data_IF_132965869956
#
_entry.id   IF_132965869956
#
_cell.length_a   1.000
_cell.length_b   1.000
_cell.length_c   1.000
_cell.angle_alpha   90.00
_cell.angle_beta   90.00
_cell.angle_gamma   90.00
#
_symmetry.space_group_name_H-M   'P 1'
#
loop_
_entity.id
_entity.type
_entity.pdbx_description
1 polymer ?
#
# COMPACT_ATOMS: atom_id res chain seq x y z
N UNK A 1 -23.94 6.74 8.75
CA UNK A 1 -22.47 7.01 8.51
C UNK A 1 -22.23 8.09 9.78
N UNK A 2 -21.28 7.66 10.43
CA UNK A 2 -21.49 8.42 11.74
C UNK A 2 -20.52 9.54 11.24
N UNK A 3 -20.61 11.08 11.26
CA UNK A 3 -19.43 12.03 11.58
C UNK A 3 -18.18 11.54 12.05
N UNK A 4 -17.10 11.27 11.53
CA UNK A 4 -15.79 11.31 12.13
C UNK A 4 -15.30 12.51 12.35
N UNK A 5 -15.68 13.52 12.49
CA UNK A 5 -14.88 14.47 13.26
C UNK A 5 -13.70 14.88 14.16
N UNK A 6 -12.48 14.56 13.59
CA UNK A 6 -11.25 14.48 14.65
C UNK A 6 -10.49 15.02 13.79
N UNK A 7 -9.85 16.29 14.01
CA UNK A 7 -8.93 16.97 13.15
C UNK A 7 -7.68 16.17 12.42
N UNK A 8 -7.20 15.06 13.16
CA UNK A 8 -6.22 14.42 13.12
C UNK A 8 -7.08 13.45 11.93
N UNK A 9 -7.59 12.90 11.90
CA UNK A 9 -8.17 12.00 10.71
C UNK A 9 -8.20 13.03 9.60
N UNK A 10 -9.41 14.13 9.55
CA UNK A 10 -9.27 14.75 8.52
C UNK A 10 -7.80 15.07 7.68
N UNK A 11 -6.86 14.99 8.95
CA UNK A 11 -4.68 15.47 8.04
C UNK A 11 -5.04 14.73 7.42
N UNK A 12 -5.33 13.22 7.91
CA UNK A 12 -5.11 11.86 7.41
C UNK A 12 -5.24 11.89 6.29
N UNK A 13 -6.67 12.12 5.72
CA UNK A 13 -7.39 11.78 4.45
C UNK A 13 -7.25 12.78 3.67
N UNK A 14 -6.47 14.09 3.89
CA UNK A 14 -5.56 15.16 2.83
C UNK A 14 -4.61 14.18 2.16
N UNK A 15 -3.74 13.41 3.44
CA UNK A 15 -2.39 13.12 2.63
C UNK A 15 -2.30 11.20 2.38
N UNK A 16 -3.42 11.12 2.23
CA UNK A 16 -3.84 9.56 2.33
C UNK A 16 -3.54 9.17 0.77
N UNK A 17 -3.62 10.09 -0.21
CA UNK A 17 -2.74 9.30 -1.66
C UNK A 17 -1.36 9.58 -1.94
N UNK A 18 -1.03 10.47 -1.41
CA UNK A 18 0.62 10.70 -1.18
C UNK A 18 1.01 9.74 -0.63
N UNK A 19 0.36 9.23 0.57
CA UNK A 19 0.88 8.37 1.40
C UNK A 19 0.82 6.75 0.69
N UNK A 20 0.08 6.30 -0.25
CA UNK A 20 -0.46 5.04 -0.60
C UNK A 20 0.51 4.91 -1.87
N UNK A 21 1.35 6.28 -2.37
CA UNK A 21 1.70 6.09 -3.53
C UNK A 21 3.24 6.52 -3.54
N UNK A 22 3.65 6.39 -1.95
CA UNK A 22 4.87 6.57 -1.41
C UNK A 22 5.76 7.81 -1.59
N UNK A 23 5.00 8.76 -2.22
CA UNK A 23 5.38 10.28 -2.66
C UNK A 23 5.74 10.86 -1.15
N UNK A 24 5.01 10.43 0.38
CA UNK A 24 5.35 11.29 1.34
C UNK A 24 6.55 11.53 1.99
N UNK A 25 7.19 12.21 2.59
CA UNK A 25 8.22 12.43 3.57
C UNK A 25 8.28 11.28 4.62
N UNK A 26 9.34 10.37 5.19
CA UNK A 26 9.09 9.78 5.79
C UNK A 26 8.74 10.24 7.16
N UNK A 27 9.01 11.22 7.55
CA UNK A 27 8.52 12.20 8.75
C UNK A 27 6.82 11.90 8.80
N UNK A 28 6.20 12.25 7.96
CA UNK A 28 4.49 12.20 7.87
C UNK A 28 4.16 10.73 7.82
N UNK A 29 4.77 10.18 6.88
CA UNK A 29 4.39 7.79 6.84
C UNK A 29 4.41 7.92 8.60
N UNK A 30 5.03 8.06 9.13
CA UNK A 30 5.19 7.98 10.75
C UNK A 30 4.49 8.56 11.33
N UNK A 31 4.09 9.85 11.12
CA UNK A 31 2.77 10.11 11.88
C UNK A 31 1.12 9.54 11.29
N UNK A 32 0.85 9.34 10.44
CA UNK A 32 0.33 8.61 9.70
C UNK A 32 0.24 7.16 9.68
N UNK A 33 1.33 6.09 10.23
CA UNK A 33 1.08 5.06 10.85
C UNK A 33 0.36 5.32 12.27
N UNK A 34 1.12 5.65 13.11
CA UNK A 34 0.90 6.33 14.53
C UNK A 34 -0.72 6.45 14.79
N UNK A 35 -1.26 7.24 13.65
CA UNK A 35 -2.74 7.10 14.02
C UNK A 35 -3.31 6.24 13.51
N UNK A 36 -2.80 5.02 12.43
CA UNK A 36 -3.53 4.38 12.21
C UNK A 36 -3.31 2.85 13.19
N UNK A 37 -2.57 3.13 14.12
CA UNK A 37 -2.79 2.00 15.41
C UNK A 37 -3.21 2.56 16.02
N UNK A 38 -3.84 3.81 16.35
CA UNK A 38 -5.23 4.55 17.15
C UNK A 38 -6.68 3.90 16.71
N UNK A 39 -6.98 4.19 15.43
CA UNK A 39 -8.23 4.49 14.64
C UNK A 39 -8.76 3.41 13.84
N UNK A 40 -9.55 3.06 13.97
CA UNK A 40 -10.33 1.49 13.27
C UNK A 40 -10.85 2.54 11.99
N UNK A 41 -11.33 3.50 11.88
CA UNK A 41 -12.13 4.15 10.87
C UNK A 41 -11.42 4.60 9.82
N UNK A 42 -9.77 4.95 10.32
CA UNK A 42 -9.35 5.69 9.51
C UNK A 42 -8.36 4.12 8.63
N UNK A 43 -8.29 3.29 8.97
CA UNK A 43 -7.61 2.03 8.91
C UNK A 43 -8.95 1.52 7.72
N UNK A 44 -10.21 1.27 8.01
CA UNK A 44 -10.91 0.83 6.58
C UNK A 44 -11.01 1.93 6.05
N UNK A 45 -10.95 3.20 6.31
CA UNK A 45 -10.56 3.95 4.98
C UNK A 45 -9.18 3.63 3.93
N UNK A 46 -8.36 3.91 4.53
CA UNK A 46 -6.46 3.34 3.79
C UNK A 46 -7.23 2.19 3.08
N UNK A 47 -7.48 1.25 3.97
CA UNK A 47 -7.87 -0.28 3.35
C UNK A 47 -8.85 -0.62 1.89
N UNK A 48 -9.83 0.68 2.21
CA UNK A 48 -10.81 0.48 1.23
C UNK A 48 -10.24 1.33 0.05
N UNK A 49 -9.64 2.03 0.03
CA UNK A 49 -8.87 2.81 -0.87
C UNK A 49 -8.15 1.88 -1.90
N UNK A 50 -7.33 1.72 -0.88
CA UNK A 50 -6.27 0.65 -1.41
C UNK A 50 -7.17 -0.41 -2.93
N UNK A 51 -7.96 -0.96 -1.58
CA UNK A 51 -8.61 -2.01 -2.65
C UNK A 51 -9.23 -1.60 -4.04
N UNK A 52 -9.97 -0.19 -3.75
CA UNK A 52 -10.64 0.27 -5.07
C UNK A 52 -9.26 0.56 -6.02
N UNK A 53 -8.28 1.01 -5.71
CA UNK A 53 -7.09 0.96 -6.43
C UNK A 53 -6.92 -0.22 -7.33
N UNK A 54 -6.66 -1.31 -6.30
CA UNK A 54 -6.81 -2.40 -7.43
C UNK A 54 -7.77 -2.89 -8.00
N UNK A 55 -9.04 -3.04 -7.80
CA UNK A 55 -10.05 -2.97 -8.59
C UNK A 55 -10.19 -2.74 -9.81
N UNK A 56 -9.88 -1.11 -9.50
CA UNK A 56 -9.58 -0.31 -10.94
C UNK A 56 -8.24 -0.23 -12.24
N UNK A 57 -7.13 -1.00 -11.03
CA UNK A 57 -6.09 -1.08 -12.00
C UNK A 57 -6.38 -2.28 -13.10
N UNK A 58 -6.17 -2.18 -14.34
CA UNK A 58 -6.34 -2.83 -15.64
C UNK A 58 -4.26 -3.21 -15.10
N UNK A 59 -4.40 -4.50 -15.44
CA UNK A 59 -3.55 -5.46 -15.63
C UNK A 59 -3.13 -5.13 -16.64
N UNK A 60 -1.49 -5.02 -16.80
CA UNK A 60 -0.89 -4.93 -18.17
C UNK A 60 -0.62 -6.37 -18.23
N UNK A 61 -0.78 -6.53 -19.24
CA UNK A 61 -0.07 -8.21 -19.60
C UNK A 61 1.17 -7.94 -20.21
N UNK A 62 1.84 -7.47 -19.34
CA UNK A 62 3.36 -7.64 -19.87
C UNK A 62 3.96 -8.48 -19.20
N UNK A 63 4.53 -9.86 -19.84
CA UNK A 63 4.97 -10.48 -19.46
C UNK A 63 6.11 -10.50 -18.55
N UNK A 64 6.69 -10.43 -17.48
CA UNK A 64 7.71 -9.81 -17.30
C UNK A 64 9.08 -11.15 -17.44
N UNK A 65 10.11 -10.65 -18.10
CA UNK A 65 11.15 -12.27 -18.31
C UNK A 65 11.26 -12.55 -17.41
N UNK A 66 11.48 -14.05 -17.55
CA UNK A 66 11.94 -14.90 -16.56
C UNK A 66 13.14 -14.98 -15.79
N UNK A 67 14.01 -14.26 -16.50
CA UNK A 67 15.79 -14.12 -16.14
C UNK A 67 15.27 -12.79 -15.08
N UNK A 68 14.51 -11.31 -15.45
CA UNK A 68 14.17 -10.46 -14.76
C UNK A 68 14.16 -11.19 -12.61
N UNK A 69 12.63 -12.09 -13.22
CA UNK A 69 12.18 -12.88 -12.06
C UNK A 69 13.43 -13.34 -11.42
N UNK A 70 14.22 -14.48 -11.66
CA UNK A 70 15.05 -14.70 -10.75
C UNK A 70 16.12 -14.59 -10.10
N UNK A 71 16.68 -13.30 -11.08
CA UNK A 71 17.54 -12.30 -10.60
C UNK A 71 17.13 -11.38 -9.46
N UNK A 72 15.90 -11.06 -9.49
CA UNK A 72 15.12 -10.31 -8.24
C UNK A 72 15.36 -11.20 -6.75
N UNK A 73 14.75 -12.20 -7.08
CA UNK A 73 14.24 -13.60 -6.11
C UNK A 73 15.67 -13.73 -5.47
N UNK A 74 16.51 -13.82 -6.08
CA UNK A 74 17.68 -14.59 -5.92
C UNK A 74 18.81 -13.60 -5.05
N UNK A 75 18.49 -11.74 -5.44
CA UNK A 75 19.22 -11.13 -4.62
C UNK A 75 18.14 -10.65 -3.26
N UNK A 76 16.82 -10.72 -3.55
CA UNK A 76 16.03 -10.75 -2.24
C UNK A 76 16.00 -12.13 -1.43
N UNK A 77 17.17 -12.79 -1.48
CA UNK A 77 16.73 -14.22 -0.79
C UNK A 77 15.66 -14.95 -0.41
N UNK A 78 14.74 -14.79 -1.80
CA UNK A 78 13.81 -15.68 -1.91
C UNK A 78 13.38 -16.56 -3.07
N UNK A 79 14.39 -17.75 -3.04
CA UNK A 79 14.93 -18.62 -3.85
C UNK A 79 14.05 -19.54 -3.76
N UNK A 80 13.48 -20.20 -2.75
CA UNK A 80 12.05 -20.79 -2.47
C UNK A 80 11.33 -20.90 -2.71
N UNK A 81 10.71 -19.35 -3.68
CA UNK A 81 9.90 -19.14 -4.52
C UNK A 81 9.86 -19.53 -5.78
N UNK A 82 10.80 -19.61 -6.19
CA UNK A 82 11.12 -19.84 -7.28
C UNK A 82 10.96 -21.64 -7.90
N UNK A 83 11.13 -22.07 -7.11
CA UNK A 83 10.74 -23.77 -7.43
C UNK A 83 8.92 -23.88 -7.40
N UNK A 84 8.17 -22.85 -6.65
CA UNK A 84 6.82 -23.16 -6.88
C UNK A 84 6.34 -22.98 -7.83
N UNK A 85 6.25 -24.03 -8.91
CA UNK A 85 5.53 -24.42 -10.08
C UNK A 85 3.99 -24.45 -10.18
N UNK A 86 3.55 -23.16 -10.04
CA UNK A 86 2.00 -23.04 -11.35
C UNK A 86 1.50 -22.65 -12.32
#
# INVERSE_FOLDING_TARGET
>A
MSDHLHENCQALLGTLSEYIDGELPAELCREIEKHLEGCDNCRVVLNTTKRTIDLVRVPVDEDVPADIRERLFKRLNLDEYLNLKN
#
